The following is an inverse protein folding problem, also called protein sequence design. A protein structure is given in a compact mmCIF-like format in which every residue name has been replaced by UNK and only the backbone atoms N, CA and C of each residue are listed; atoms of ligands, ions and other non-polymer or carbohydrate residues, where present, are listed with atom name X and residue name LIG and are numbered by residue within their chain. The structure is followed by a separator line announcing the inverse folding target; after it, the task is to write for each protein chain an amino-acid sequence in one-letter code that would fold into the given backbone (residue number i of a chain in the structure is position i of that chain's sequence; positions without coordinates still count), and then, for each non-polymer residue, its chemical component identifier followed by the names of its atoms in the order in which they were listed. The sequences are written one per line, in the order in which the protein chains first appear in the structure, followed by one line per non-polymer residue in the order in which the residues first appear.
data_IF_561276984472
#
_entry.id   IF_561276984472
#
_cell.length_a   1.000
_cell.length_b   1.000
_cell.length_c   1.000
_cell.angle_alpha   90.00
_cell.angle_beta   90.00
_cell.angle_gamma   90.00
#
_symmetry.space_group_name_H-M   'P 1'
#
loop_
_entity.id
_entity.type
_entity.pdbx_description
1 polymer ?
#
# COMPACT_ATOMS: atom_id res chain seq x y z
N UNK A 1 20.74 -10.55 -24.47
CA UNK A 1 19.61 -9.36 -24.73
C UNK A 1 21.06 -7.86 -24.17
N UNK A 2 21.33 -7.04 -24.55
CA UNK A 2 22.23 -5.66 -24.69
C UNK A 2 22.42 -5.11 -23.36
N UNK A 3 23.33 -5.33 -22.59
CA UNK A 3 23.89 -4.63 -21.42
C UNK A 3 23.30 -3.18 -21.34
N UNK A 4 23.64 -2.81 -22.76
CA UNK A 4 23.28 -0.91 -22.60
C UNK A 4 21.87 -1.16 -22.40
N UNK A 5 20.80 -1.76 -23.53
CA UNK A 5 19.71 -1.19 -23.46
C UNK A 5 18.69 -1.75 -21.80
N UNK A 6 19.42 -2.86 -21.31
CA UNK A 6 18.75 -3.20 -19.76
C UNK A 6 19.04 -2.05 -18.62
N UNK A 7 20.41 -1.42 -18.85
CA UNK A 7 20.41 0.14 -17.99
C UNK A 7 19.99 1.15 -18.53
N UNK A 8 19.26 1.34 -19.65
CA UNK A 8 18.20 2.33 -20.26
C UNK A 8 16.98 1.71 -19.77
N UNK A 9 16.21 0.98 -19.86
CA UNK A 9 14.98 0.41 -18.97
C UNK A 9 15.14 0.57 -17.71
N UNK A 10 15.94 0.14 -16.92
CA UNK A 10 16.41 0.11 -15.16
C UNK A 10 16.17 1.30 -15.18
N UNK A 11 16.98 2.92 -16.19
CA UNK A 11 16.92 4.33 -16.04
C UNK A 11 15.71 4.70 -15.60
N UNK A 12 14.42 4.34 -17.42
CA UNK A 12 13.50 4.62 -17.39
C UNK A 12 12.60 3.82 -16.18
N UNK A 13 12.14 3.10 -15.89
CA UNK A 13 11.95 2.60 -14.63
C UNK A 13 11.89 3.57 -13.46
N UNK A 14 13.12 3.82 -12.80
CA UNK A 14 13.70 4.39 -12.26
C UNK A 14 12.86 5.95 -12.03
N UNK A 15 12.79 6.75 -12.76
CA UNK A 15 12.20 7.55 -13.75
C UNK A 15 10.88 7.88 -13.58
N UNK A 16 10.16 6.82 -14.14
CA UNK A 16 8.48 6.43 -14.25
C UNK A 16 8.08 6.11 -12.57
N UNK A 17 9.03 5.82 -11.84
CA UNK A 17 8.84 5.97 -10.07
C UNK A 17 8.94 6.88 -9.44
N UNK A 18 9.89 7.56 -9.31
CA UNK A 18 10.28 8.81 -9.17
C UNK A 18 9.27 9.46 -9.09
N UNK A 19 8.61 9.86 -10.57
CA UNK A 19 7.72 10.28 -10.92
C UNK A 19 5.76 10.52 -10.50
N UNK A 20 6.09 9.26 -9.95
CA UNK A 20 4.95 8.66 -9.15
C UNK A 20 4.70 8.89 -7.91
N UNK A 21 5.71 9.16 -7.32
CA UNK A 21 6.25 9.14 -5.47
C UNK A 21 5.23 10.07 -5.05
N UNK A 22 4.68 11.55 -5.78
CA UNK A 22 3.68 12.48 -5.23
C UNK A 22 2.61 12.35 -5.03
N UNK A 23 2.07 11.09 -5.95
CA UNK A 23 0.91 10.54 -6.42
C UNK A 23 0.82 9.36 -5.09
N UNK A 24 1.76 8.58 -5.20
CA UNK A 24 2.05 7.70 -3.95
C UNK A 24 2.14 8.37 -2.55
N UNK A 25 2.55 9.10 -2.18
CA UNK A 25 2.43 9.99 -0.93
C UNK A 25 1.03 10.50 -0.79
N UNK A 26 0.10 11.09 -1.61
CA UNK A 26 -0.94 11.50 -1.14
C UNK A 26 -1.79 10.27 -1.04
N UNK A 27 -1.81 8.74 -1.83
CA UNK A 27 -2.37 8.10 -1.70
C UNK A 27 -2.11 7.14 0.01
N UNK A 28 -0.84 7.12 -0.03
CA UNK A 28 -0.93 6.82 1.32
C UNK A 28 -0.97 7.84 2.73
N UNK A 29 -0.73 9.09 2.29
CA UNK A 29 -1.60 9.81 3.44
C UNK A 29 -3.35 9.82 4.12
N UNK A 30 -4.29 9.40 2.59
CA UNK A 30 -5.35 9.16 2.11
C UNK A 30 -6.18 7.72 2.73
N UNK A 31 -5.31 6.62 2.88
CA UNK A 31 -5.47 5.70 3.33
C UNK A 31 -5.03 5.66 5.16
N UNK A 32 -3.80 6.41 5.19
CA UNK A 32 -3.77 6.43 6.55
C UNK A 32 -4.57 6.90 7.11
N UNK A 33 -5.70 8.71 6.71
CA UNK A 33 -6.84 9.13 7.50
C UNK A 33 -8.15 7.83 7.45
N UNK A 34 -8.36 6.89 6.65
CA UNK A 34 -9.01 6.17 6.49
C UNK A 34 -9.28 4.80 7.77
N UNK A 35 -8.27 4.44 7.87
CA UNK A 35 -7.47 3.68 8.51
C UNK A 35 -7.76 4.00 10.29
N UNK A 36 -7.49 5.33 10.37
CA UNK A 36 -7.90 6.05 11.22
C UNK A 36 -9.10 5.95 11.82
N UNK A 37 -9.68 6.84 10.66
CA UNK A 37 -11.95 6.64 10.86
C UNK A 37 -11.75 5.05 11.25
N UNK A 38 -11.64 3.78 10.78
CA UNK A 38 -12.02 2.49 10.88
C UNK A 38 -11.66 2.34 12.43
N UNK A 39 -10.31 2.72 12.75
CA UNK A 39 -10.11 1.98 13.92
C UNK A 39 -10.98 3.17 15.27
N UNK A 40 -10.81 4.25 14.72
CA UNK A 40 -11.88 5.28 15.86
C UNK A 40 -13.27 4.71 15.92
N UNK A 41 -14.08 4.49 14.83
CA UNK A 41 -15.54 3.81 15.03
C UNK A 41 -15.13 2.06 15.67
N UNK A 42 -14.38 1.61 15.70
CA UNK A 42 -14.49 0.38 16.28
C UNK A 42 -14.24 0.74 17.49
N UNK A 43 -13.22 1.57 18.41
CA UNK A 43 -13.20 2.15 19.83
C UNK A 43 -14.79 2.22 19.85
N UNK A 44 -15.25 3.27 19.73
CA UNK A 44 -16.93 3.65 19.77
C UNK A 44 -17.36 2.86 20.11
N UNK A 45 -17.42 1.80 19.29
CA UNK A 45 -18.44 0.26 19.05
C UNK A 45 -18.15 -0.31 20.51
N UNK A 46 -16.99 -0.19 21.17
CA UNK A 46 -16.79 -0.93 22.38
C UNK A 46 -15.72 -1.69 22.00
N UNK A 47 -15.18 -1.81 21.13
CA UNK A 47 -13.67 -2.73 20.99
C UNK A 47 -12.60 -2.10 22.17
N UNK A 48 -11.92 -2.84 22.53
CA UNK A 48 -10.22 -2.12 22.75
C UNK A 48 -9.60 -1.76 21.62
N UNK A 49 -8.56 -1.41 22.37
CA UNK A 49 -7.74 -0.16 21.04
C UNK A 49 -6.67 -1.60 20.57
N UNK A 50 -6.67 -2.49 21.32
CA UNK A 50 -5.68 -3.73 20.56
C UNK A 50 -6.43 -4.97 19.71
N UNK A 51 -8.08 -4.86 19.79
CA UNK A 51 -8.60 -5.64 19.18
C UNK A 51 -9.41 -4.55 18.03
N UNK A 52 -9.31 -3.51 17.82
CA UNK A 52 -9.67 -2.06 16.73
C UNK A 52 -8.56 -2.58 16.02
N UNK A 53 -6.89 -2.42 16.67
CA UNK A 53 -5.92 -2.52 15.71
C UNK A 53 -6.05 -3.58 15.40
N UNK A 54 -6.48 -5.11 15.60
CA UNK A 54 -6.12 -6.05 14.76
C UNK A 54 -6.58 -6.19 13.89
N UNK A 55 -7.51 -5.69 13.97
CA UNK A 55 -9.17 -5.61 12.96
C UNK A 55 -8.59 -4.98 11.84
N UNK A 56 -7.74 -3.38 11.83
CA UNK A 56 -7.25 -2.62 10.86
C UNK A 56 -6.24 -3.24 10.26
N UNK A 57 -4.98 -4.06 11.02
CA UNK A 57 -4.04 -4.81 10.65
C UNK A 57 -4.61 -5.54 9.56
N UNK A 58 -5.62 -6.48 10.10
CA UNK A 58 -6.22 -7.37 9.34
C UNK A 58 -7.04 -7.24 7.58
N UNK A 59 -7.92 -6.48 7.81
CA UNK A 59 -9.22 -5.52 7.45
C UNK A 59 -8.95 -3.99 6.36
N UNK A 60 -7.77 -3.97 7.04
CA UNK A 60 -7.16 -2.22 6.46
C UNK A 60 -6.77 -2.20 5.11
N UNK A 61 -5.94 -1.61 4.51
CA UNK A 61 -5.52 -1.41 3.10
C UNK A 61 -3.80 -1.27 3.23
N UNK A 62 -3.51 -1.97 3.08
CA UNK A 62 -1.79 -1.95 2.37
C UNK A 62 -1.41 -0.69 1.14
N UNK A 63 -0.99 0.30 1.34
CA UNK A 63 -0.34 1.08 0.33
C UNK A 63 1.17 0.31 -0.10
N UNK A 64 1.76 -0.04 0.67
CA UNK A 64 3.21 -0.28 0.75
C UNK A 64 3.14 -1.55 0.32
N UNK A 65 2.35 -2.11 0.52
CA UNK A 65 2.42 -4.10 -0.72
C UNK A 65 1.00 -4.11 -1.51
N UNK A 66 1.42 -3.89 -2.99
CA UNK A 66 0.44 -4.87 -3.37
C UNK A 66 0.20 -6.44 -3.24
N UNK A 67 -0.07 -6.47 -2.19
CA UNK A 67 -0.14 -7.58 -1.08
C UNK A 67 -0.15 -8.73 -1.84
N UNK A 68 -1.38 -9.01 -3.15
CA UNK A 68 -1.72 -10.11 -3.88
C UNK A 68 -0.69 -10.06 -4.99
N UNK A 69 0.03 -9.54 -5.40
CA UNK A 69 -0.06 -9.25 -6.94
C UNK A 69 0.66 -10.78 -7.31
N UNK A 70 0.92 -11.78 -6.93
CA UNK A 70 1.46 -13.33 -6.79
C UNK A 70 0.03 -13.79 -5.82
N UNK A 71 -1.13 -13.74 -5.88
CA UNK A 71 -1.91 -14.58 -5.43
C UNK A 71 -3.09 -15.36 -6.10
N UNK A 72 -2.45 -15.34 -7.66
CA UNK A 72 -3.80 -16.67 -8.55
C UNK A 72 -3.05 -16.79 -9.46
N UNK A 73 -2.11 -17.50 -9.65
CA UNK A 73 -1.60 -18.12 -10.68
C UNK A 73 -1.35 -19.28 -10.57
N UNK A 74 -3.02 -20.17 -10.53
CA UNK A 74 -3.04 -21.76 -10.36
C UNK A 74 -4.32 -21.98 -11.13
N UNK A 75 -4.11 -22.10 -12.37
CA UNK A 75 -4.78 -22.67 -13.45
C UNK A 75 -3.92 -23.48 -14.33
#
# INVERSE_FOLDING_TARGET
MDIMLQKLQMEMAIKEMVKMMPEQIQLCKLVAEQQKIYFDELVKQGFTENQALEIVKVHGIDTGRISKMNGTQNE
#
